data_IF_414724086989
#
_entry.id   IF_414724086989
#
_cell.length_a   1.000
_cell.length_b   1.000
_cell.length_c   1.000
_cell.angle_alpha   90.00
_cell.angle_beta   90.00
_cell.angle_gamma   90.00
#
_symmetry.space_group_name_H-M   'P 1'
#
loop_
_entity.id
_entity.type
_entity.pdbx_description
1 polymer ?
#
# COMPACT_ATOMS: atom_id res chain seq x y z
N UNK A 1 12.11 19.72 -25.66
CA UNK A 1 11.73 20.59 -25.97
C UNK A 1 10.78 21.17 -25.86
N UNK A 2 9.34 20.51 -25.49
CA UNK A 2 8.38 20.43 -24.90
C UNK A 2 8.38 21.78 -23.95
N UNK A 3 8.71 21.29 -22.70
CA UNK A 3 9.30 22.51 -21.50
C UNK A 3 10.15 23.07 -21.78
N UNK A 4 11.09 23.43 -22.60
CA UNK A 4 11.52 24.30 -23.56
C UNK A 4 10.65 25.44 -24.18
N UNK A 5 9.77 24.87 -24.88
CA UNK A 5 8.49 25.84 -25.50
C UNK A 5 7.23 26.31 -24.43
N UNK A 6 7.33 25.64 -23.40
CA UNK A 6 6.33 26.04 -22.85
C UNK A 6 7.10 26.95 -21.58
N UNK A 7 8.25 27.39 -21.50
CA UNK A 7 9.00 28.11 -20.70
C UNK A 7 8.77 29.26 -21.67
N UNK A 8 9.44 29.20 -23.05
CA UNK A 8 8.78 30.29 -23.29
C UNK A 8 7.66 31.24 -24.41
N UNK A 9 6.92 30.50 -23.79
CA UNK A 9 5.35 30.93 -24.01
C UNK A 9 5.19 31.38 -22.60
N UNK A 10 5.17 30.74 -21.40
CA UNK A 10 4.87 31.44 -20.27
C UNK A 10 5.88 32.23 -19.48
N UNK A 11 7.00 32.76 -20.25
CA UNK A 11 8.16 33.98 -19.82
C UNK A 11 9.02 33.32 -18.81
N UNK A 12 8.81 32.27 -18.17
CA UNK A 12 8.91 31.89 -16.80
C UNK A 12 9.13 30.17 -16.52
N UNK A 13 10.30 30.10 -15.73
CA UNK A 13 11.01 28.68 -15.46
C UNK A 13 9.97 27.84 -14.39
N UNK A 14 9.49 26.33 -14.93
CA UNK A 14 8.26 26.05 -14.15
C UNK A 14 8.78 25.75 -12.50
N UNK A 15 7.70 26.01 -11.80
CA UNK A 15 8.22 25.72 -10.30
C UNK A 15 7.85 24.01 -10.17
N UNK A 16 7.05 23.48 -10.94
CA UNK A 16 6.64 21.92 -11.03
C UNK A 16 6.81 21.23 -11.83
N UNK A 17 7.09 20.32 -12.27
CA UNK A 17 7.08 19.47 -13.39
C UNK A 17 6.79 18.14 -12.81
N UNK A 18 5.25 17.70 -13.45
CA UNK A 18 5.27 15.85 -13.37
C UNK A 18 5.76 15.44 -13.91
N UNK A 19 5.98 14.13 -13.69
CA UNK A 19 6.70 13.05 -14.64
C UNK A 19 5.64 12.03 -14.52
N UNK A 20 4.70 11.78 -15.37
CA UNK A 20 4.16 10.38 -15.73
C UNK A 20 4.92 9.38 -15.77
N UNK A 21 4.63 8.15 -14.95
CA UNK A 21 5.57 7.45 -15.24
C UNK A 21 4.32 6.05 -15.61
N UNK A 22 4.91 5.41 -16.93
CA UNK A 22 4.14 4.23 -17.40
C UNK A 22 4.47 2.84 -16.90
N UNK A 23 3.64 2.00 -16.34
CA UNK A 23 3.59 1.06 -15.51
C UNK A 23 4.56 0.36 -16.95
N UNK A 24 5.43 -0.69 -16.50
CA UNK A 24 6.33 -1.34 -17.46
C UNK A 24 5.58 -2.58 -16.78
N UNK A 25 5.10 -3.70 -17.68
CA UNK A 25 5.06 -5.28 -17.06
C UNK A 25 6.12 -5.48 -16.80
N UNK A 26 6.89 -5.87 -15.26
CA UNK A 26 7.91 -6.76 -15.18
C UNK A 26 7.73 -8.03 -16.23
N UNK A 27 8.69 -8.03 -17.27
CA UNK A 27 8.76 -9.32 -17.46
C UNK A 27 9.36 -10.61 -16.99
N UNK A 28 9.58 -10.43 -15.82
CA UNK A 28 10.25 -11.63 -14.42
C UNK A 28 8.68 -12.15 -13.98
N UNK A 29 7.59 -11.46 -14.06
CA UNK A 29 6.47 -12.84 -13.84
C UNK A 29 5.95 -13.65 -15.14
N UNK A 30 6.14 -13.26 -16.24
CA UNK A 30 5.69 -14.42 -17.28
C UNK A 30 6.18 -16.07 -17.12
N UNK A 31 5.17 -16.62 -16.67
CA UNK A 31 5.63 -18.36 -16.50
C UNK A 31 5.50 -18.62 -14.80
N UNK A 32 5.38 -17.67 -13.58
CA UNK A 32 5.33 -18.18 -12.35
C UNK A 32 3.75 -18.32 -12.39
N UNK A 33 3.05 -19.60 -11.94
CA UNK A 33 1.72 -19.60 -11.09
C UNK A 33 1.74 -18.71 -9.99
N UNK A 34 0.84 -17.72 -9.70
CA UNK A 34 1.17 -16.91 -8.49
C UNK A 34 -0.38 -18.40 -7.70
N UNK A 35 0.30 -18.43 -6.20
CA UNK A 35 -0.96 -18.89 -5.68
C UNK A 35 -1.78 -18.14 -5.10
N UNK A 36 -2.77 -18.50 -5.24
CA UNK A 36 -4.69 -17.59 -4.61
C UNK A 36 -4.26 -17.57 -3.49
N UNK A 37 -4.70 -16.21 -3.00
CA UNK A 37 -4.87 -15.95 -1.18
C UNK A 37 -5.10 -16.98 -0.63
N UNK A 38 -6.16 -17.68 -0.73
CA UNK A 38 -6.54 -18.74 -0.07
C UNK A 38 -5.55 -20.09 -0.13
N UNK A 39 -4.69 -20.26 -1.06
CA UNK A 39 -3.55 -21.16 -0.95
C UNK A 39 -2.10 -20.87 -0.08
N UNK A 40 -1.71 -18.92 0.02
CA UNK A 40 -1.34 -18.95 0.49
C UNK A 40 -1.85 -18.42 2.55
N UNK A 41 -2.79 -18.41 2.98
CA UNK A 41 -3.30 -19.05 4.05
C UNK A 41 -2.82 -19.80 4.19
N UNK A 42 -3.96 -21.16 3.78
CA UNK A 42 -3.50 -22.49 3.95
C UNK A 42 -2.01 -22.75 4.67
N UNK A 43 -1.48 -22.47 3.48
CA UNK A 43 0.49 -23.15 3.25
C UNK A 43 0.88 -22.42 5.06
N UNK A 44 0.57 -20.87 5.16
CA UNK A 44 1.21 -20.51 6.22
C UNK A 44 0.22 -21.26 7.49
N UNK A 45 -0.76 -21.58 7.33
CA UNK A 45 -1.80 -22.11 8.63
C UNK A 45 -0.88 -23.72 9.30
N UNK A 46 -1.17 -24.42 7.89
CA UNK A 46 -0.79 -25.51 8.19
C UNK A 46 0.80 -25.30 9.08
N UNK A 47 1.59 -24.35 9.62
CA UNK A 47 2.86 -24.27 10.10
C UNK A 47 2.32 -23.62 11.49
N UNK A 48 1.43 -23.50 11.83
CA UNK A 48 0.70 -22.72 13.11
C UNK A 48 0.14 -24.13 14.27
N UNK A 49 0.29 -24.03 15.15
CA UNK A 49 0.03 -25.20 15.89
C UNK A 49 -0.97 -24.41 17.18
N UNK A 50 -1.46 -23.07 16.72
CA UNK A 50 -2.26 -22.53 17.57
C UNK A 50 -4.12 -22.18 17.13
N UNK A 51 -4.69 -22.28 18.48
CA UNK A 51 -6.04 -22.76 18.71
C UNK A 51 -6.79 -21.54 18.02
N UNK A 52 -6.40 -20.46 17.86
CA UNK A 52 -6.65 -19.11 17.12
C UNK A 52 -7.01 -19.59 15.34
N UNK A 53 -6.24 -20.26 14.94
CA UNK A 53 -5.37 -20.44 13.69
C UNK A 53 -6.52 -21.84 13.09
N UNK A 54 -6.91 -22.95 14.08
CA UNK A 54 -7.83 -23.81 14.29
C UNK A 54 -9.29 -23.56 13.46
N UNK A 55 -9.82 -22.54 14.55
CA UNK A 55 -10.94 -21.45 14.84
C UNK A 55 -11.29 -20.90 12.93
N UNK A 56 -9.74 -20.26 12.71
CA UNK A 56 -10.03 -19.30 11.21
C UNK A 56 -10.04 -20.72 10.45
N UNK A 57 -9.35 -21.44 10.15
CA UNK A 57 -9.26 -22.79 9.44
C UNK A 57 -10.38 -23.30 9.06
N UNK A 58 -11.70 -23.41 10.18
CA UNK A 58 -12.78 -23.79 9.91
C UNK A 58 -13.52 -22.81 9.50
N UNK A 59 -13.46 -21.69 9.59
CA UNK A 59 -14.63 -20.51 8.83
C UNK A 59 -14.09 -20.16 7.48
N UNK A 60 -12.87 -21.24 7.11
CA UNK A 60 -12.53 -21.03 5.67
C UNK A 60 -13.19 -22.29 5.14
N UNK A 61 -12.91 -23.45 5.66
CA UNK A 61 -13.73 -24.67 5.32
C UNK A 61 -15.18 -24.48 5.26
N UNK A 62 -15.92 -23.69 6.15
CA UNK A 62 -17.47 -23.72 5.92
C UNK A 62 -17.36 -22.69 4.50
N UNK A 63 -16.87 -22.10 4.81
CA UNK A 63 -17.07 -21.34 2.94
C UNK A 63 -16.73 -22.10 1.79
N UNK A 64 -16.02 -23.33 1.71
CA UNK A 64 -16.03 -24.42 0.95
C UNK A 64 -15.45 -23.64 -0.55
N UNK A 65 -15.94 -23.84 -1.44
CA UNK A 65 -15.89 -23.58 -2.83
C UNK A 65 -15.58 -21.72 -2.43
N UNK A 66 -16.56 -21.43 -2.24
CA UNK A 66 -15.96 -19.83 -1.91
C UNK A 66 -15.63 -18.97 -1.87
N UNK A 67 -14.89 -19.60 -0.54
CA UNK A 67 -13.77 -18.91 -0.08
C UNK A 67 -12.49 -18.71 -1.15
N UNK A 68 -12.02 -18.89 -2.14
CA UNK A 68 -11.27 -18.46 -2.93
C UNK A 68 -11.76 -16.88 -3.67
N UNK A 69 -13.14 -16.70 -3.71
CA UNK A 69 -14.08 -15.55 -4.36
C UNK A 69 -14.08 -14.58 -3.17
N UNK A 70 -14.62 -14.79 -1.70
CA UNK A 70 -14.43 -13.88 -1.05
C UNK A 70 -13.23 -13.75 -0.50
N UNK A 71 -11.96 -14.04 -0.36
CA UNK A 71 -10.85 -13.09 -0.13
C UNK A 71 -10.34 -12.48 -1.10
N UNK A 72 -10.89 -12.48 -1.97
CA UNK A 72 -10.63 -11.43 -3.35
C UNK A 72 -10.41 -9.71 -2.49
N UNK A 73 -11.64 -9.89 -1.79
CA UNK A 73 -11.73 -8.81 -0.82
C UNK A 73 -10.71 -8.35 -0.27
N UNK A 74 -9.65 -7.52 0.08
CA UNK A 74 -8.50 -6.87 1.17
C UNK A 74 -8.61 -6.60 2.48
N UNK A 75 -10.33 -7.06 2.67
CA UNK A 75 -10.33 -6.77 3.84
C UNK A 75 -10.67 -8.14 4.80
N UNK A 76 -11.03 -8.72 3.81
CA UNK A 76 -11.32 -10.69 4.44
C UNK A 76 -9.82 -11.15 4.22
N UNK A 77 -8.87 -11.06 3.53
CA UNK A 77 -7.37 -11.06 3.07
C UNK A 77 -6.68 -10.38 4.87
N UNK A 78 -7.29 -9.91 4.87
CA UNK A 78 -6.03 -8.72 6.07
C UNK A 78 -7.15 -9.40 7.34
N UNK A 79 -8.23 -9.72 7.53
CA UNK A 79 -8.76 -10.48 8.66
C UNK A 79 -7.81 -12.05 8.96
N UNK A 80 -7.82 -12.76 7.65
CA UNK A 80 -7.18 -14.00 8.17
C UNK A 80 -5.79 -13.83 8.38
N UNK A 81 -4.85 -13.14 7.53
CA UNK A 81 -3.60 -12.74 8.18
C UNK A 81 -3.29 -11.94 9.08
N UNK A 82 -3.89 -11.64 9.77
CA UNK A 82 -3.91 -11.33 11.46
C UNK A 82 -4.77 -11.50 12.21
N UNK A 83 -4.94 -12.87 12.36
CA UNK A 83 -5.45 -13.56 12.90
C UNK A 83 -6.94 -13.03 13.71
N UNK A 84 -7.44 -12.70 12.63
CA UNK A 84 -8.88 -11.82 13.53
C UNK A 84 -8.74 -10.83 14.28
N UNK A 85 -7.81 -10.26 14.19
CA UNK A 85 -7.15 -9.49 15.53
C UNK A 85 -7.15 -7.41 14.80
N UNK A 86 -7.69 -6.80 15.28
CA UNK A 86 -7.40 -5.30 14.83
C UNK A 86 -5.83 -5.05 15.36
N UNK A 87 -4.72 -4.56 14.26
CA UNK A 87 -3.73 -4.41 14.34
C UNK A 87 -3.01 -3.82 15.58
N UNK A 88 -3.94 -2.40 15.63
CA UNK A 88 -4.11 -1.38 16.78
C UNK A 88 -4.24 -1.59 17.72
N UNK A 89 -5.42 -2.11 18.33
CA UNK A 89 -5.83 -2.44 19.72
C UNK A 89 -6.14 -4.30 20.08
N UNK A 90 -5.33 -4.92 19.26
CA UNK A 90 -5.27 -6.55 19.63
C UNK A 90 -7.05 -6.62 19.74
N UNK A 91 -7.74 -6.51 19.45
CA UNK A 91 -9.30 -6.77 20.29
C UNK A 91 -9.55 -7.36 18.65
N UNK A 92 -10.79 -8.61 19.24
CA UNK A 92 -10.96 -9.75 18.03
C UNK A 92 -11.94 -8.41 16.86
N UNK A 93 -12.07 -9.43 15.91
CA UNK A 93 -12.40 -8.49 14.30
C UNK A 93 -13.25 -9.06 14.59
N UNK A 94 -15.11 -9.13 14.29
CA UNK A 94 -16.39 -9.60 13.97
C UNK A 94 -16.38 -9.60 12.42
N UNK A 95 -16.22 -10.90 12.06
CA UNK A 95 -16.22 -11.56 10.69
C UNK A 95 -17.32 -11.18 9.72
N UNK A 96 -18.54 -11.15 10.45
CA UNK A 96 -20.03 -10.75 9.88
C UNK A 96 -20.07 -9.56 9.67
N UNK A 97 -19.49 -8.38 10.67
CA UNK A 97 -19.08 -7.32 9.64
C UNK A 97 -18.36 -6.78 9.07
N UNK A 98 -17.33 -7.55 8.88
CA UNK A 98 -16.38 -7.27 7.89
C UNK A 98 -17.28 -7.68 6.46
N UNK A 99 -18.00 -8.90 6.60
CA UNK A 99 -18.04 -9.63 5.49
C UNK A 99 -19.54 -8.43 5.07
N UNK A 100 -20.47 -8.13 5.78
CA UNK A 100 -21.91 -7.09 5.23
C UNK A 100 -20.82 -5.66 5.14
N UNK A 101 -20.22 -5.12 5.29
CA UNK A 101 -19.59 -3.71 5.00
C UNK A 101 -20.17 -3.00 6.10
N UNK A 102 -20.62 -3.27 6.88
CA UNK A 102 -21.28 -2.28 8.21
C UNK A 102 -20.71 -0.84 8.60
N UNK A 103 -19.19 -0.87 8.07
CA UNK A 103 -18.68 0.89 8.26
C UNK A 103 -17.56 0.23 9.57
N UNK A 104 -17.65 -0.76 10.49
CA UNK A 104 -17.10 -0.95 11.63
C UNK A 104 -15.70 -1.39 11.41
N UNK A 105 -15.19 -1.55 10.34
CA UNK A 105 -13.83 -2.07 10.41
C UNK A 105 -13.06 -1.05 8.72
N UNK A 106 -11.96 -0.52 8.75
CA UNK A 106 -11.49 0.05 7.70
C UNK A 106 -10.15 -0.95 6.90
N UNK A 107 -9.74 -0.45 6.03
CA UNK A 107 -8.36 -0.99 5.92
C UNK A 107 -7.44 0.44 6.29
N UNK A 108 -6.46 0.15 6.76
CA UNK A 108 -5.84 1.61 6.87
C UNK A 108 -4.50 1.58 6.15
N UNK A 109 -3.76 2.05 6.16
CA UNK A 109 -2.20 2.71 4.98
C UNK A 109 -1.36 2.69 6.33
N UNK A 110 -0.36 2.04 6.25
CA UNK A 110 0.67 2.32 7.50
C UNK A 110 1.93 3.25 7.67
N UNK A 111 1.80 3.61 5.92
CA UNK A 111 2.33 4.73 5.39
C UNK A 111 1.53 5.45 5.23
N UNK A 112 1.24 6.80 5.59
CA UNK A 112 -0.05 7.10 4.47
C UNK A 112 -0.22 7.89 3.95
N UNK A 113 -1.29 7.43 2.43
CA UNK A 113 -1.20 8.12 1.25
C UNK A 113 -0.72 9.51 1.24
N UNK A 114 -0.69 10.56 1.84
CA UNK A 114 -0.73 11.34 1.66
C UNK A 114 1.44 11.78 1.56
N UNK A 115 1.75 10.72 2.14
CA UNK A 115 3.26 10.15 2.27
C UNK A 115 4.06 9.84 1.14
N UNK A 116 3.19 8.73 1.28
CA UNK A 116 3.35 7.44 -0.17
C UNK A 116 2.57 6.79 -1.20
N UNK A 117 2.28 6.77 -1.78
CA UNK A 117 1.66 6.11 -2.56
C UNK A 117 1.98 4.62 -2.71
N UNK A 118 1.31 3.86 -1.55
CA UNK A 118 1.60 2.46 -1.82
C UNK A 118 0.35 1.37 -1.24
N UNK A 119 -0.28 0.88 -2.26
CA UNK A 119 -1.38 -0.08 -1.65
C UNK A 119 -0.89 -1.39 -1.73
N UNK A 120 0.04 -1.87 -1.22
CA UNK A 120 0.06 -2.96 -0.97
C UNK A 120 -0.44 -3.89 0.10
N UNK A 121 -1.10 -4.64 0.26
CA UNK A 121 -2.28 -5.09 0.75
C UNK A 121 -0.92 -6.61 1.48
N UNK A 122 0.16 -6.69 1.11
CA UNK A 122 1.13 -7.45 2.07
C UNK A 122 1.83 -6.38 2.72
N UNK A 123 1.98 -5.52 2.32
CA UNK A 123 3.36 -4.67 3.05
C UNK A 123 2.93 -3.40 3.84
N UNK A 124 1.50 -2.54 3.57
CA UNK A 124 1.49 -1.37 4.02
C UNK A 124 -0.01 -1.33 4.20
N UNK A 125 -0.93 -2.43 4.31
CA UNK A 125 -2.73 -2.31 4.17
C UNK A 125 -2.68 -2.86 5.20
N UNK A 126 -3.73 -2.56 6.15
CA UNK A 126 -3.82 -3.58 7.16
C UNK A 126 -5.37 -2.78 7.80
N UNK A 127 -6.02 -4.24 8.79
CA UNK A 127 -7.26 -3.98 8.92
C UNK A 127 -7.87 -3.68 10.25
N UNK A 128 -8.25 -2.47 10.82
CA UNK A 128 -8.68 -1.87 11.95
C UNK A 128 -10.12 -1.30 12.04
N UNK A 129 -10.43 -1.24 13.28
CA UNK A 129 -11.26 -0.66 14.11
C UNK A 129 -11.54 0.46 13.70
N UNK A 130 -12.69 0.81 12.28
CA UNK A 130 -13.01 2.75 12.04
C UNK A 130 -13.21 3.31 13.50
N UNK A 131 -13.24 3.62 14.61
CA UNK A 131 -13.00 4.34 15.43
C UNK A 131 -10.96 4.77 15.50
N UNK A 132 -10.78 3.60 15.28
CA UNK A 132 -9.27 3.68 15.83
C UNK A 132 -8.88 4.21 15.06
N UNK A 133 -9.01 4.03 13.71
CA UNK A 133 -8.89 4.86 11.86
C UNK A 133 -8.70 6.05 12.34
N UNK A 134 -9.91 6.66 12.91
CA UNK A 134 -10.28 8.05 12.44
C UNK A 134 -9.20 8.93 13.56
N UNK A 135 -8.99 8.35 14.88
CA UNK A 135 -8.16 9.02 15.78
C UNK A 135 -6.74 8.82 15.48
N UNK A 136 -6.51 7.60 14.46
CA UNK A 136 -4.69 8.47 13.74
C UNK A 136 -4.82 8.89 12.97
N UNK A 137 -6.09 9.14 12.01
CA UNK A 137 -5.50 10.27 10.84
C UNK A 137 -4.22 9.67 9.87
N UNK A 138 -4.24 10.94 9.36
CA UNK A 138 -2.94 10.54 8.59
C UNK A 138 -1.44 10.59 9.21
N UNK A 139 -1.45 10.33 10.42
CA UNK A 139 -0.20 10.75 11.36
C UNK A 139 0.61 9.72 11.36
N UNK A 140 1.76 9.55 11.32
CA UNK A 140 2.48 8.75 11.30
C UNK A 140 4.48 9.62 11.35
N UNK A 141 5.19 8.60 12.48
CA UNK A 141 4.91 7.21 13.36
C UNK A 141 3.37 7.27 14.06
N UNK A 142 3.11 5.91 14.04
CA UNK A 142 2.40 5.05 14.75
C UNK A 142 2.12 5.55 16.39
N UNK A 143 1.58 5.69 16.80
CA UNK A 143 1.58 6.35 17.98
C UNK A 143 2.32 5.28 18.96
N UNK A 144 2.90 6.08 19.57
CA UNK A 144 3.99 5.21 20.81
C UNK A 144 3.32 4.09 21.36
N UNK A 145 2.13 4.89 22.16
CA UNK A 145 1.56 3.51 22.91
C UNK A 145 0.64 2.27 22.83
N UNK A 146 0.29 2.69 21.11
CA UNK A 146 0.10 1.61 20.55
C UNK A 146 1.46 0.68 19.92
N UNK A 147 2.08 1.43 19.45
CA UNK A 147 3.63 0.70 19.37
C UNK A 147 3.89 -0.28 20.22
N UNK A 148 4.24 0.21 21.58
CA UNK A 148 4.36 -0.50 22.86
C UNK A 148 3.57 -1.91 23.28
N UNK A 149 2.11 -1.64 22.98
CA UNK A 149 1.31 -2.60 23.47
C UNK A 149 1.28 -3.37 22.18
N UNK A 150 1.47 -3.03 21.15
CA UNK A 150 1.28 -4.26 19.88
C UNK A 150 2.30 -4.52 19.46
N UNK A 151 3.36 -4.27 19.62
CA UNK A 151 4.57 -5.01 19.15
C UNK A 151 5.00 -6.43 19.66
N UNK A 152 5.03 -7.12 20.28
CA UNK A 152 4.40 -8.40 20.66
C UNK A 152 3.91 -9.29 19.99
N UNK A 153 2.79 -8.65 19.30
CA UNK A 153 1.74 -9.14 18.60
C UNK A 153 2.37 -9.27 17.17
N UNK A 154 2.70 -8.31 16.80
CA UNK A 154 2.96 -7.77 15.22
C UNK A 154 4.34 -8.46 15.31
N UNK A 155 5.67 -9.14 16.08
CA UNK A 155 6.55 -9.51 16.00
C UNK A 155 5.75 -11.21 16.19
N UNK A 156 5.02 -11.91 16.86
CA UNK A 156 3.96 -12.76 16.80
C UNK A 156 4.00 -12.95 15.32
N UNK A 157 3.33 -12.31 14.69
CA UNK A 157 2.50 -12.56 13.25
C UNK A 157 3.59 -12.36 12.29
N UNK A 158 5.06 -11.59 12.26
CA UNK A 158 6.22 -11.59 11.63
C UNK A 158 6.59 -13.53 11.78
N UNK A 159 7.09 -13.92 13.01
CA UNK A 159 7.03 -15.24 13.59
C UNK A 159 6.31 -16.16 12.41
N UNK A 160 4.98 -15.96 12.51
CA UNK A 160 4.28 -17.01 11.74
C UNK A 160 4.03 -16.48 10.36
N UNK A 161 5.27 -15.82 9.95
CA UNK A 161 4.79 -15.84 7.83
C UNK A 161 3.54 -14.81 7.86
N UNK A 162 2.57 -14.43 8.45
CA UNK A 162 1.61 -13.86 8.62
C UNK A 162 1.34 -12.35 8.12
N UNK A 163 2.35 -11.67 8.53
CA UNK A 163 3.58 -10.10 7.94
C UNK A 163 4.61 -10.29 7.72
N UNK A 164 4.65 -9.46 6.71
CA UNK A 164 6.02 -9.56 6.06
C UNK A 164 7.25 -8.55 6.97
N UNK A 165 8.25 -9.01 6.40
CA UNK A 165 9.07 -7.83 7.41
C UNK A 165 9.43 -6.59 7.30
N UNK A 166 8.71 -6.19 6.22
CA UNK A 166 8.70 -4.77 5.43
C UNK A 166 7.55 -3.82 6.27
N UNK A 167 6.36 -4.81 6.27
CA UNK A 167 4.88 -4.48 6.91
C UNK A 167 5.40 -4.54 8.31
N UNK A 168 6.55 -5.55 9.44
CA UNK A 168 6.67 -4.87 10.75
C UNK A 168 7.52 -3.81 11.08
N UNK A 169 8.16 -4.00 10.11
CA UNK A 169 9.37 -2.53 9.96
C UNK A 169 8.52 -1.19 10.23
N UNK A 170 7.49 -0.88 8.98
CA UNK A 170 6.81 -0.10 8.91
C UNK A 170 5.98 0.50 10.32
N UNK A 171 5.12 -0.70 10.94
CA UNK A 171 4.54 -0.33 11.89
C UNK A 171 5.54 -0.54 13.49
N UNK A 172 6.81 -0.92 13.34
CA UNK A 172 7.61 -0.22 14.61
C UNK A 172 8.63 0.43 14.31
N UNK A 173 8.77 1.14 13.15
CA UNK A 173 9.24 2.42 12.77
C UNK A 173 8.82 3.99 14.08
N UNK A 174 9.80 4.31 14.54
CA UNK A 174 9.90 5.50 15.36
C UNK A 174 10.04 6.94 15.27
N UNK A 175 10.38 7.05 13.44
CA UNK A 175 11.30 7.92 12.92
C UNK A 175 10.28 8.46 11.75
N UNK A 176 9.82 9.93 11.82
CA UNK A 176 9.75 10.36 10.71
C UNK A 176 10.01 10.32 9.64
N UNK A 177 9.31 10.27 8.48
CA UNK A 177 10.37 10.46 7.14
C UNK A 177 10.87 11.71 6.77
N UNK A 178 12.56 11.16 6.19
CA UNK A 178 13.47 12.42 5.87
C UNK A 178 12.61 12.82 4.54
N UNK A 179 13.06 14.21 3.77
CA UNK A 179 12.51 14.17 2.19
C UNK A 179 13.12 13.11 1.48
N UNK A 180 14.53 12.81 2.10
CA UNK A 180 15.31 11.87 0.71
C UNK A 180 14.87 10.69 1.11
N UNK A 181 14.46 10.18 2.21
CA UNK A 181 13.42 8.62 2.08
C UNK A 181 12.42 8.58 1.16
N UNK A 182 11.46 10.40 1.59
CA UNK A 182 10.39 10.05 0.41
C UNK A 182 10.76 9.96 -0.43
N UNK A 183 11.91 11.19 -0.98
CA UNK A 183 12.20 11.09 -2.31
C UNK A 183 12.81 9.15 -2.62
N UNK A 184 13.85 8.53 -2.25
CA UNK A 184 13.91 7.29 -2.49
C UNK A 184 12.85 6.67 -2.58
N UNK A 185 11.93 6.45 -1.63
CA UNK A 185 11.02 5.60 -1.36
C UNK A 185 9.91 5.62 -3.05
N UNK A 186 9.77 7.26 -3.36
CA UNK A 186 9.26 7.14 -4.34
C UNK A 186 9.88 6.69 -5.95
N UNK A 187 11.49 6.92 -5.62
CA UNK A 187 12.58 6.39 -6.51
C UNK A 187 12.26 4.69 -6.72
N UNK A 188 12.21 3.99 -5.97
CA UNK A 188 11.85 2.53 -5.54
C UNK A 188 10.50 2.40 -6.41
N UNK A 189 9.41 2.74 -5.90
CA UNK A 189 8.35 2.86 -6.39
C UNK A 189 8.33 2.71 -8.33
N UNK A 190 9.42 3.24 -8.73
CA UNK A 190 9.63 3.95 -10.12
C UNK A 190 11.12 2.63 -10.80
N UNK A 191 11.81 2.03 -9.78
CA UNK A 191 12.10 1.15 -10.32
C UNK A 191 11.78 -0.01 -11.29
N UNK A 192 10.26 -0.25 -11.62
CA UNK A 192 9.67 -0.68 -12.17
C UNK A 192 9.71 -0.03 -13.23
N UNK A 193 9.74 1.06 -13.07
CA UNK A 193 9.63 1.96 -14.54
C UNK A 193 11.25 2.57 -15.53
N UNK A 194 10.84 1.77 -16.70
CA UNK A 194 12.37 1.75 -17.75
C UNK A 194 13.37 3.28 -17.26
N UNK A 195 14.71 2.54 -17.55
CA UNK A 195 15.73 3.44 -17.19
C UNK A 195 15.69 5.18 -17.77
N UNK A 196 15.23 5.12 -19.35
CA UNK A 196 14.56 6.09 -19.73
C UNK A 196 13.71 7.44 -19.15
N UNK A 197 12.57 6.69 -18.09
CA UNK A 197 12.53 8.09 -17.54
C UNK A 197 13.30 8.51 -15.76
N UNK A 198 14.22 7.78 -15.49
CA UNK A 198 14.93 8.00 -14.52
C UNK A 198 16.01 9.52 -15.23
N UNK A 199 16.90 8.77 -16.54
CA UNK A 199 17.34 10.09 -17.10
C UNK A 199 16.44 11.42 -17.50
N UNK A 200 15.38 11.08 -17.49
CA UNK A 200 14.48 12.42 -17.60
C UNK A 200 14.33 12.87 -17.08
N UNK A 201 14.15 12.92 -15.65
CA UNK A 201 14.18 13.62 -14.52
C UNK A 201 15.70 13.97 -14.05
N UNK A 202 16.19 13.43 -14.10
CA UNK A 202 17.65 13.76 -14.11
C UNK A 202 18.08 15.07 -14.79
N UNK A 203 17.77 14.84 -15.91
CA UNK A 203 18.19 16.25 -16.88
C UNK A 203 16.83 17.29 -16.92
N UNK A 204 15.76 16.75 -16.23
CA UNK A 204 15.06 18.06 -15.97
C UNK A 204 15.54 18.77 -14.77
N UNK A 205 16.14 18.05 -13.43
CA UNK A 205 16.37 18.40 -12.52
C UNK A 205 17.95 19.25 -12.78
N UNK A 206 18.62 19.13 -13.69
CA UNK A 206 19.66 19.33 -14.22
C UNK A 206 19.51 20.79 -14.81
N UNK A 207 18.29 20.92 -15.86
CA UNK A 207 18.12 22.04 -16.62
C UNK A 207 17.36 23.08 -15.75
N UNK A 208 16.52 22.60 -14.79
CA UNK A 208 15.24 23.54 -13.98
C UNK A 208 15.76 23.38 -12.46
N UNK A 209 16.73 23.51 -12.19
CA UNK A 209 17.33 23.20 -10.84
C UNK A 209 16.55 23.80 -9.34
N UNK A 210 15.50 24.95 -9.27
CA UNK A 210 15.18 25.33 -8.57
C UNK A 210 13.35 24.60 -9.13
N UNK A 211 13.06 23.74 -9.87
CA UNK A 211 11.30 23.52 -10.01
C UNK A 211 11.84 21.93 -8.86
N UNK A 212 10.56 21.81 -8.63
CA UNK A 212 10.15 20.27 -7.97
C UNK A 212 9.45 19.84 -9.41
N UNK A 213 10.02 18.33 -8.96
CA UNK A 213 10.04 17.60 -9.69
C UNK A 213 9.05 16.16 -8.92
N UNK A 214 7.81 16.00 -9.88
CA UNK A 214 7.14 15.27 -9.14
C UNK A 214 6.69 14.45 -10.54
N UNK A 215 6.66 12.86 -9.03
CA UNK A 215 6.36 12.21 -10.32
C UNK A 215 4.85 11.26 -10.24
N UNK A 216 4.42 10.98 -10.69
CA UNK A 216 2.95 10.21 -11.18
C UNK A 216 2.61 9.10 -11.62
N UNK A 217 1.47 8.17 -11.09
CA UNK A 217 1.55 7.40 -11.87
C UNK A 217 0.16 7.09 -13.31
N UNK A 218 0.81 6.25 -13.96
CA UNK A 218 0.18 6.20 -15.45
C UNK A 218 -1.56 6.31 -14.83
N UNK A 219 -2.37 7.11 -15.43
CA UNK A 219 -3.76 7.30 -15.29
C UNK A 219 -4.15 8.59 -14.48
N UNK A 220 -3.49 8.84 -13.85
CA UNK A 220 -3.69 10.59 -12.90
C UNK A 220 -3.75 11.62 -13.92
N UNK A 221 -3.64 11.82 -15.20
CA UNK A 221 -3.55 12.99 -16.59
C UNK A 221 -5.09 12.34 -16.67
N UNK A 222 -5.57 11.09 -16.95
CA UNK A 222 -6.74 10.37 -17.32
C UNK A 222 -7.64 10.75 -16.42
N UNK A 223 -7.29 10.31 -15.18
CA UNK A 223 -8.67 10.60 -13.99
C UNK A 223 -8.75 12.19 -14.37
N UNK A 224 -7.49 12.96 -13.92
CA UNK A 224 -8.04 14.79 -14.00
C UNK A 224 -8.60 15.07 -15.01
N UNK A 225 -8.11 14.62 -16.42
CA UNK A 225 -9.28 15.10 -17.63
C UNK A 225 -10.48 14.53 -17.70
N UNK A 226 -10.80 12.80 -16.83
CA UNK A 226 -12.14 13.02 -16.63
C UNK A 226 -13.06 13.76 -15.41
N UNK A 227 -12.61 14.49 -14.67
CA UNK A 227 -13.01 14.90 -13.69
C UNK A 227 -13.44 16.54 -13.80
N UNK A 228 -12.36 17.30 -14.66
CA UNK A 228 -12.45 18.05 -15.24
C UNK A 228 -12.73 18.56 -17.05
N UNK A 229 -13.89 17.20 -17.41
CA UNK A 229 -14.47 17.05 -18.88
C UNK A 229 -13.32 17.40 -20.29
N UNK A 230 -11.94 17.21 -19.42
CA UNK A 230 -10.99 17.89 -20.31
C UNK A 230 -10.44 16.99 -22.06
N UNK A 231 -11.20 17.22 -23.25
CA UNK A 231 -11.06 16.19 -24.16
C UNK A 231 -9.75 15.91 -24.55
N UNK A 232 -9.54 14.84 -24.92
CA UNK A 232 -8.11 14.26 -25.69
C UNK A 232 -7.99 14.57 -26.90
N UNK A 233 -7.24 15.50 -27.36
CA UNK A 233 -6.75 16.01 -28.83
C UNK A 233 -6.37 14.61 -28.97
N UNK A 234 -6.54 14.53 -30.48
CA UNK A 234 -5.60 13.47 -31.18
C UNK A 234 -4.79 13.76 -32.07
#
# INVERSE_FOLDING_TARGET
DIVKDVVKVQGNAPKMIFVEMARGASEDQKGKRTSTRLEQIRELYKKVKEEDVRILERQLDEWGEGASNKLQSDKLFLYFMQLGKCLYTGEPINIDSVISGDGNYNIEHIYPRSFVKDDSVINNKILVGSRVNGEKSDTYPIDAGIQERMTPYWMHLSRLGLISDEKLKRLTRKTHFTDDERFEFINRQLVETRQSTKVLSLLLKEIYPQAQIVYVKAGLISDFRHEFDLLKSR
#
